data_IF_435139966430
#
_entry.id   IF_435139966430
#
_cell.length_a   1.000
_cell.length_b   1.000
_cell.length_c   1.000
_cell.angle_alpha   90.00
_cell.angle_beta   90.00
_cell.angle_gamma   90.00
#
_symmetry.space_group_name_H-M   'P 1'
#
loop_
_entity.id
_entity.type
_entity.pdbx_description
1 polymer ?
#
# COMPACT_ATOMS: atom_id res chain seq x y z
N UNK A 1 3.66 11.14 7.51
CA UNK A 1 3.66 10.00 6.48
C UNK A 1 4.07 9.23 5.82
N UNK A 2 5.30 10.13 5.32
CA UNK A 2 6.70 9.69 4.56
C UNK A 2 7.82 9.02 5.40
N UNK A 3 7.49 8.91 7.19
CA UNK A 3 7.82 8.55 7.69
C UNK A 3 7.46 7.17 7.99
N UNK A 4 6.15 7.08 7.40
CA UNK A 4 5.54 5.41 7.78
C UNK A 4 6.42 4.61 6.61
N UNK A 5 6.59 5.11 5.48
CA UNK A 5 6.56 4.17 4.38
C UNK A 5 8.13 4.21 4.47
N UNK A 6 9.23 5.02 5.12
CA UNK A 6 10.70 4.77 5.25
C UNK A 6 11.06 3.51 6.29
N UNK A 7 9.90 3.84 7.34
CA UNK A 7 10.06 2.66 8.33
C UNK A 7 9.56 1.34 8.00
N UNK A 8 8.67 1.57 6.78
CA UNK A 8 8.27 -0.20 6.59
C UNK A 8 8.92 -0.62 5.59
N UNK A 9 9.64 0.01 4.77
CA UNK A 9 10.86 -0.35 3.90
C UNK A 9 12.38 -0.67 4.33
N UNK A 10 12.62 0.37 5.34
CA UNK A 10 13.59 -0.21 6.73
C UNK A 10 13.37 -2.10 7.21
N UNK A 11 12.44 -2.17 7.35
CA UNK A 11 11.62 -3.21 8.16
C UNK A 11 12.07 -4.63 6.96
N UNK A 12 11.23 -3.93 5.76
CA UNK A 12 11.02 -4.92 4.87
C UNK A 12 12.36 -5.35 4.69
N UNK A 13 13.62 -4.50 4.11
CA UNK A 13 14.97 -5.03 4.22
C UNK A 13 15.58 -5.70 5.20
N UNK A 14 14.85 -5.27 6.84
CA UNK A 14 15.93 -5.99 7.58
C UNK A 14 15.08 -7.18 7.64
N UNK A 15 13.84 -7.44 7.33
CA UNK A 15 13.34 -8.96 7.23
C UNK A 15 14.28 -10.25 6.25
N UNK A 16 13.67 -9.41 4.88
CA UNK A 16 14.45 -10.03 3.94
C UNK A 16 16.47 -10.31 4.38
N UNK A 17 17.04 -9.68 4.73
CA UNK A 17 18.10 -10.24 4.86
C UNK A 17 18.51 -11.32 6.31
N UNK A 18 17.48 -10.93 7.19
CA UNK A 18 17.13 -12.01 8.38
C UNK A 18 16.60 -13.20 8.01
N UNK A 19 15.99 -13.52 6.16
CA UNK A 19 15.06 -14.20 6.36
C UNK A 19 16.34 -15.44 5.27
N UNK A 20 17.03 -14.48 4.24
CA UNK A 20 18.09 -15.07 3.37
C UNK A 20 19.29 -15.42 4.36
N UNK A 21 19.96 -14.88 5.34
CA UNK A 21 20.99 -15.27 6.09
C UNK A 21 20.32 -16.84 6.67
N UNK A 22 19.20 -16.77 7.16
CA UNK A 22 18.44 -17.94 7.82
C UNK A 22 18.60 -19.67 6.68
N UNK A 23 17.88 -19.15 5.55
CA UNK A 23 18.38 -20.00 4.41
C UNK A 23 19.95 -20.06 4.32
N UNK A 24 20.31 -19.37 3.78
CA UNK A 24 22.22 -19.92 3.45
C UNK A 24 21.95 -20.73 4.51
N UNK A 25 22.17 -20.41 6.23
CA UNK A 25 23.04 -21.09 7.66
C UNK A 25 22.40 -22.32 7.34
N UNK A 26 20.73 -22.81 6.59
CA UNK A 26 20.62 -24.03 6.92
C UNK A 26 20.73 -24.69 5.79
N UNK A 27 20.99 -24.36 4.54
CA UNK A 27 21.36 -24.32 3.16
C UNK A 27 19.67 -25.13 2.77
N UNK A 28 18.83 -24.50 2.96
CA UNK A 28 17.54 -24.81 2.32
C UNK A 28 16.91 -23.90 1.84
N UNK A 29 15.96 -24.07 0.65
CA UNK A 29 14.99 -23.12 -0.05
C UNK A 29 14.28 -22.67 0.10
N UNK A 30 13.33 -23.13 1.55
CA UNK A 30 12.56 -22.95 2.70
C UNK A 30 12.28 -23.28 3.79
N UNK A 31 12.19 -21.96 4.53
CA UNK A 31 11.90 -22.50 6.55
C UNK A 31 10.21 -23.23 6.57
N UNK A 32 10.82 -24.12 7.63
CA UNK A 32 9.50 -24.63 7.67
C UNK A 32 8.83 -23.40 8.54
N UNK A 33 7.69 -23.73 8.94
CA UNK A 33 6.47 -23.14 9.74
C UNK A 33 7.37 -22.76 11.22
N UNK A 34 7.49 -24.06 12.35
CA UNK A 34 8.67 -23.55 13.35
C UNK A 34 9.64 -23.05 12.76
N UNK A 35 10.42 -22.72 12.10
CA UNK A 35 11.64 -21.95 11.77
C UNK A 35 11.29 -20.51 11.22
N UNK A 36 10.30 -20.27 10.64
CA UNK A 36 9.77 -18.93 10.36
C UNK A 36 8.84 -18.46 11.52
N UNK A 37 8.29 -19.02 12.33
CA UNK A 37 7.71 -18.47 13.79
C UNK A 37 8.78 -17.88 14.52
N UNK A 38 9.99 -19.17 14.79
CA UNK A 38 11.02 -18.14 15.78
C UNK A 38 12.07 -17.37 15.10
N UNK A 39 12.24 -16.96 13.91
CA UNK A 39 12.74 -16.48 13.35
C UNK A 39 11.36 -14.77 13.69
N UNK A 40 10.38 -15.12 13.08
CA UNK A 40 9.22 -13.56 13.43
C UNK A 40 9.63 -13.54 14.66
N UNK A 41 9.82 -13.73 15.85
CA UNK A 41 9.90 -13.71 16.96
C UNK A 41 10.98 -12.97 17.51
N UNK A 42 11.90 -13.62 16.44
CA UNK A 42 13.36 -12.54 16.93
C UNK A 42 13.16 -11.34 16.34
N UNK A 43 12.47 -11.27 14.73
CA UNK A 43 12.80 -9.97 14.45
C UNK A 43 11.88 -9.11 15.23
N UNK A 44 10.76 -9.55 15.45
CA UNK A 44 9.78 -9.05 16.28
C UNK A 44 10.34 -7.98 17.50
N UNK A 45 10.99 -8.51 18.21
CA UNK A 45 11.86 -8.10 19.00
C UNK A 45 13.13 -7.02 19.42
N UNK A 46 13.29 -7.10 17.84
CA UNK A 46 14.09 -5.96 17.63
C UNK A 46 13.66 -5.04 17.06
N UNK A 47 12.51 -5.28 16.08
CA UNK A 47 11.84 -3.77 15.74
C UNK A 47 10.99 -3.78 16.92
N UNK A 48 10.85 -4.04 17.83
CA UNK A 48 9.70 -3.27 18.93
C UNK A 48 11.11 -2.17 19.24
N UNK A 49 12.22 -2.17 19.27
CA UNK A 49 13.17 -1.37 20.13
C UNK A 49 13.76 -0.32 18.98
N UNK A 50 13.06 -0.48 18.26
CA UNK A 50 13.17 0.93 17.15
C UNK A 50 12.86 2.40 17.41
N UNK A 51 13.76 3.31 16.56
CA UNK A 51 13.10 4.36 17.52
C UNK A 51 11.42 4.81 16.80
N UNK A 52 11.12 4.49 15.71
CA UNK A 52 10.25 4.34 14.56
C UNK A 52 8.90 4.30 15.06
N UNK A 53 8.52 3.31 16.42
CA UNK A 53 7.72 2.91 16.79
C UNK A 53 7.57 3.83 17.71
N UNK A 54 8.38 4.33 18.74
CA UNK A 54 7.84 5.79 19.25
C UNK A 54 7.30 7.10 18.79
N UNK A 55 7.74 7.12 17.99
CA UNK A 55 7.96 8.26 16.80
C UNK A 55 6.49 8.54 16.14
N UNK A 56 6.11 7.48 15.51
CA UNK A 56 4.70 7.23 15.14
C UNK A 56 3.79 6.64 16.18
N UNK A 57 2.55 7.57 15.71
CA UNK A 57 1.50 7.44 16.86
C UNK A 57 0.95 5.95 16.56
N UNK A 58 0.45 4.71 17.63
CA UNK A 58 0.11 3.37 17.46
C UNK A 58 0.60 2.67 16.74
N UNK A 59 1.80 3.23 15.98
CA UNK A 59 2.48 2.36 14.88
C UNK A 59 2.99 0.66 15.62
N UNK A 60 2.68 -0.03 14.27
CA UNK A 60 3.35 -1.42 14.71
C UNK A 60 3.75 -1.67 13.26
N UNK A 61 4.81 -2.61 13.63
CA UNK A 61 5.86 -2.96 12.60
C UNK A 61 5.24 -4.49 12.55
N UNK A 62 4.49 -4.74 11.19
CA UNK A 62 3.80 -5.93 10.61
C UNK A 62 4.06 -5.93 9.09
N UNK A 63 4.58 -6.85 8.70
CA UNK A 63 5.05 -7.49 7.10
C UNK A 63 3.70 -8.09 6.43
N UNK A 64 2.86 -8.28 7.05
CA UNK A 64 1.43 -8.56 6.76
C UNK A 64 0.93 -7.56 6.84
N UNK A 65 1.49 -6.36 7.30
CA UNK A 65 0.37 -5.00 7.18
C UNK A 65 -0.83 -4.70 7.80
N UNK A 66 -1.07 -5.58 9.12
CA UNK A 66 -2.37 -5.17 9.47
C UNK A 66 -2.44 -3.82 10.20
N UNK A 67 -1.60 -3.40 10.45
CA UNK A 67 -1.32 -1.98 11.31
C UNK A 67 -1.47 -0.92 9.82
N UNK A 68 -1.06 -1.15 8.69
CA UNK A 68 -1.29 -0.48 7.50
C UNK A 68 -2.84 -0.66 6.83
N UNK A 69 -2.77 -1.58 6.76
CA UNK A 69 -4.31 -2.18 6.54
C UNK A 69 -5.39 -1.16 7.01
N UNK A 70 -5.20 -1.05 8.32
CA UNK A 70 -5.92 -0.42 9.56
C UNK A 70 -6.13 1.13 9.83
N UNK A 71 -5.00 1.80 8.60
CA UNK A 71 -4.65 2.93 8.42
C UNK A 71 -5.22 3.34 7.19
N UNK A 72 -5.40 2.30 6.12
CA UNK A 72 -5.86 2.58 4.91
C UNK A 72 -7.45 2.33 4.90
N UNK A 73 -7.63 1.49 5.86
CA UNK A 73 -9.58 1.68 6.04
C UNK A 73 -10.06 2.96 6.76
N UNK A 74 -8.94 3.12 7.12
CA UNK A 74 -9.50 4.84 8.19
C UNK A 74 -9.43 5.97 6.82
N UNK A 75 -8.76 6.03 5.94
CA UNK A 75 -8.50 6.88 5.32
C UNK A 75 -9.35 6.23 3.89
N UNK A 76 -10.13 5.36 3.67
CA UNK A 76 -10.89 4.90 2.70
C UNK A 76 -12.22 5.22 3.36
N UNK A 77 -12.68 5.10 4.31
CA UNK A 77 -13.61 5.51 5.05
C UNK A 77 -14.23 6.89 5.00
N UNK A 78 -12.67 7.43 5.24
CA UNK A 78 -12.86 8.99 5.40
C UNK A 78 -13.10 9.55 4.06
N UNK A 79 -12.45 9.27 3.10
CA UNK A 79 -12.73 9.73 1.33
C UNK A 79 -14.29 9.24 1.18
N UNK A 80 -14.37 7.87 1.43
CA UNK A 80 -15.83 7.54 1.40
C UNK A 80 -16.87 8.75 1.65
N UNK A 81 -16.24 8.88 3.33
CA UNK A 81 -17.73 9.81 3.87
C UNK A 81 -17.88 10.77 3.03
N UNK A 82 -17.05 11.92 2.70
CA UNK A 82 -16.68 12.87 2.42
C UNK A 82 -16.81 13.19 0.94
N UNK A 83 -17.07 12.18 0.07
CA UNK A 83 -17.29 12.33 -1.15
C UNK A 83 -18.30 11.13 -1.83
N UNK A 84 -19.02 10.54 -0.74
CA UNK A 84 -19.82 9.69 -1.48
C UNK A 84 -19.71 9.06 -2.31
N UNK A 85 -18.65 8.83 -3.14
CA UNK A 85 -18.13 7.84 -3.61
C UNK A 85 -17.99 6.44 -3.82
N UNK A 86 -18.44 5.86 -4.57
CA UNK A 86 -18.40 4.14 -4.38
C UNK A 86 -17.03 3.47 -4.23
N UNK A 87 -17.77 2.36 -3.52
CA UNK A 87 -15.94 1.48 -3.43
C UNK A 87 -15.05 1.63 -4.80
N UNK A 88 -15.99 0.94 -5.44
CA UNK A 88 -14.99 0.67 -7.14
C UNK A 88 -14.51 2.37 -7.25
N UNK A 89 -15.25 3.18 -7.52
CA UNK A 89 -14.86 4.02 -7.76
C UNK A 89 -13.17 5.06 -6.83
N UNK A 90 -13.69 4.91 -5.41
CA UNK A 90 -12.76 5.08 -4.35
C UNK A 90 -11.10 4.41 -4.65
N UNK A 91 -11.14 2.91 -5.26
CA UNK A 91 -10.10 2.33 -5.52
C UNK A 91 -9.43 2.66 -6.86
N UNK A 92 -9.99 3.66 -7.62
CA UNK A 92 -9.82 4.35 -8.36
C UNK A 92 -8.64 5.41 -8.14
N UNK A 93 -9.21 6.25 -6.89
CA UNK A 93 -8.37 7.49 -6.57
C UNK A 93 -6.81 7.26 -6.30
N UNK A 94 -6.34 8.27 -6.14
CA UNK A 94 -5.19 8.71 -5.80
C UNK A 94 -4.66 10.04 -4.98
N UNK A 95 -3.46 10.48 -4.72
CA UNK A 95 -2.98 11.85 -3.77
C UNK A 95 -3.31 12.64 -5.20
N UNK A 96 -3.51 12.24 -6.12
CA UNK A 96 -3.58 14.06 -7.53
C UNK A 96 -5.09 13.57 -7.85
N UNK A 97 -5.83 12.75 -6.97
CA UNK A 97 -7.13 12.74 -7.53
C UNK A 97 -8.34 14.14 -6.77
N UNK A 98 -7.37 14.39 -6.07
CA UNK A 98 -8.21 15.78 -5.36
C UNK A 98 -7.87 17.20 -5.80
N UNK A 99 -8.92 18.25 -5.98
CA UNK A 99 -8.58 19.35 -7.00
C UNK A 99 -9.15 20.72 -6.00
N UNK A 100 -8.40 21.56 -5.47
CA UNK A 100 -8.73 22.62 -4.68
C UNK A 100 -8.63 24.14 -5.68
N UNK A 101 -8.61 23.94 -6.63
CA UNK A 101 -8.10 24.93 -7.94
C UNK A 101 -8.73 25.70 -7.84
N UNK A 102 -10.56 25.57 -7.83
CA UNK A 102 -11.50 26.01 -7.71
C UNK A 102 -12.17 26.36 -6.67
N UNK A 103 -12.52 28.01 -6.41
CA UNK A 103 -13.09 28.78 -4.69
C UNK A 103 -13.80 28.14 -4.63
N UNK A 104 -14.41 27.64 -5.10
CA UNK A 104 -16.02 27.54 -4.80
C UNK A 104 -16.68 26.07 -3.80
N UNK A 105 -16.03 24.65 -4.23
CA UNK A 105 -16.35 23.75 -3.15
C UNK A 105 -14.96 22.47 -3.61
N UNK A 106 -13.88 22.39 -2.89
CA UNK A 106 -13.13 21.01 -3.47
C UNK A 106 -13.79 19.87 -4.23
N UNK A 107 -13.10 18.97 -4.84
CA UNK A 107 -13.62 18.03 -5.51
C UNK A 107 -12.43 17.10 -5.13
N UNK A 108 -13.20 15.43 -5.82
CA UNK A 108 -12.33 14.56 -6.33
C UNK A 108 -12.71 13.73 -7.36
N UNK A 109 -11.47 13.30 -8.01
CA UNK A 109 -12.02 12.50 -9.17
C UNK A 109 -11.55 10.96 -9.42
N UNK A 110 -12.02 10.34 -10.17
CA UNK A 110 -11.93 9.05 -10.55
C UNK A 110 -12.44 8.24 -11.36
N UNK A 111 -12.45 7.15 -11.40
CA UNK A 111 -12.68 6.13 -12.55
C UNK A 111 -14.35 5.73 -12.33
N UNK A 112 -15.29 5.63 -12.57
CA UNK A 112 -16.29 4.59 -12.54
C UNK A 112 -16.84 4.24 -13.88
N UNK A 113 -17.52 3.00 -13.77
CA UNK A 113 -18.01 1.98 -14.78
C UNK A 113 -19.50 1.87 -14.86
N UNK A 114 -20.18 2.98 -13.56
CA UNK A 114 -21.78 2.49 -13.76
C UNK A 114 -21.99 3.37 -14.83
N UNK A 115 -23.23 2.50 -15.32
CA UNK A 115 -24.21 2.73 -16.61
C UNK A 115 -23.36 3.51 -17.82
N UNK A 116 -22.37 3.32 -17.60
CA UNK A 116 -21.44 2.81 -19.20
C UNK A 116 -21.26 1.37 -20.31
N UNK A 117 -21.88 0.39 -19.73
CA UNK A 117 -21.63 -0.67 -20.29
C UNK A 117 -20.64 -1.56 -19.79
N UNK A 118 -19.91 -1.19 -18.68
CA UNK A 118 -18.67 -1.79 -18.10
C UNK A 118 -17.23 -0.80 -18.44
N UNK A 119 -17.27 0.24 -18.98
CA UNK A 119 -16.59 0.99 -20.03
C UNK A 119 -15.89 1.96 -18.34
N UNK A 120 -14.74 2.42 -18.70
CA UNK A 120 -14.14 3.20 -17.48
C UNK A 120 -14.47 5.41 -17.92
N UNK A 121 -15.36 5.60 -17.21
CA UNK A 121 -15.58 7.09 -17.26
C UNK A 121 -14.80 7.32 -16.07
N UNK A 122 -14.50 9.20 -16.80
CA UNK A 122 -13.80 9.75 -15.35
C UNK A 122 -15.21 10.36 -14.79
N UNK A 123 -15.23 10.30 -13.41
CA UNK A 123 -16.15 11.25 -12.85
C UNK A 123 -15.29 11.87 -11.91
N UNK A 124 -16.04 13.08 -10.91
CA UNK A 124 -15.94 14.57 -10.10
C UNK A 124 -17.31 14.29 -9.13
N UNK A 125 -16.37 14.03 -7.82
CA UNK A 125 -17.80 14.35 -6.54
C UNK A 125 -17.27 15.23 -5.54
N UNK A 126 -18.29 16.12 -5.30
CA UNK A 126 -17.86 17.45 -4.01
C UNK A 126 -17.43 16.62 -3.26
N UNK A 127 -16.46 17.18 -2.09
CA UNK A 127 -15.72 16.99 -0.79
C UNK A 127 -15.26 18.05 0.26
N UNK A 128 -14.66 17.63 0.74
CA UNK A 128 -14.37 18.19 2.07
C UNK A 128 -12.51 18.46 1.90
N UNK A 129 -11.61 19.12 2.83
CA UNK A 129 -10.41 19.43 2.59
C UNK A 129 -9.55 17.93 3.13
N UNK A 130 -10.42 17.32 4.15
CA UNK A 130 -9.85 16.39 4.79
C UNK A 130 -9.46 15.14 3.75
N UNK A 131 -10.44 14.90 2.94
CA UNK A 131 -10.22 14.02 2.20
C UNK A 131 -8.71 13.86 1.20
N UNK A 132 -8.13 15.18 1.13
CA UNK A 132 -7.07 15.35 0.96
C UNK A 132 -5.79 14.91 1.48
N UNK A 133 -5.76 15.43 2.99
CA UNK A 133 -5.10 14.55 4.02
C UNK A 133 -4.99 13.07 3.93
N UNK A 134 -6.62 12.49 3.84
CA UNK A 134 -6.59 10.63 3.59
C UNK A 134 -5.94 10.23 2.39
N UNK A 135 -6.55 11.03 1.60
CA UNK A 135 -5.67 10.35 0.00
C UNK A 135 -3.87 10.59 0.04
N UNK A 136 -3.31 11.62 0.61
CA UNK A 136 -1.93 12.00 0.71
C UNK A 136 -1.47 10.97 1.78
N UNK A 137 -1.87 10.92 2.70
CA UNK A 137 -1.78 9.67 3.70
C UNK A 137 -1.54 7.69 3.79
N UNK A 138 -2.49 7.76 2.67
CA UNK A 138 -2.90 6.73 2.18
C UNK A 138 -1.89 6.19 1.20
N UNK A 139 -2.26 7.32 0.15
CA UNK A 139 -1.01 6.81 -0.98
C UNK A 139 0.83 6.98 -0.48
N UNK A 140 0.60 7.68 0.64
CA UNK A 140 2.44 8.23 0.91
C UNK A 140 2.58 6.78 1.81
N UNK A 141 2.20 6.08 2.98
CA UNK A 141 2.47 5.23 3.81
C UNK A 141 2.82 4.21 3.12
N UNK A 142 2.17 3.98 1.83
CA UNK A 142 2.39 3.11 1.25
C UNK A 142 3.38 2.80 0.12
N UNK A 143 3.99 3.58 -0.14
CA UNK A 143 5.11 3.79 -1.08
C UNK A 143 6.13 2.71 -0.47
N UNK A 144 7.16 2.27 0.24
CA UNK A 144 7.54 0.85 0.23
C UNK A 144 6.78 -0.06 -0.14
N UNK A 145 5.65 -0.53 0.13
CA UNK A 145 4.56 -1.21 -0.57
C UNK A 145 4.85 -1.49 -1.87
N UNK A 146 3.96 -0.48 -2.30
CA UNK A 146 4.08 0.37 -3.81
C UNK A 146 5.26 -0.38 -4.84
N UNK A 147 6.54 0.08 -4.02
CA UNK A 147 7.66 -0.16 -4.51
C UNK A 147 8.19 -2.02 -4.41
N UNK A 148 7.69 -2.16 -3.47
CA UNK A 148 7.85 -3.89 -3.34
C UNK A 148 7.22 -4.44 -5.00
N UNK A 149 5.84 -4.45 -4.52
CA UNK A 149 5.18 -4.49 -5.98
C UNK A 149 5.61 -4.43 -7.07
N UNK A 150 5.99 -3.27 -7.40
CA UNK A 150 6.61 -2.50 -8.85
C UNK A 150 7.71 -3.55 -8.77
N UNK A 151 8.66 -3.76 -8.23
CA UNK A 151 9.76 -4.97 -8.66
C UNK A 151 9.62 -6.03 -8.81
N UNK A 152 8.26 -6.80 -8.11
CA UNK A 152 7.87 -8.02 -8.20
C UNK A 152 7.02 -8.04 -9.41
N UNK A 153 6.54 -6.74 -10.36
CA UNK A 153 5.84 -6.76 -11.12
C UNK A 153 6.93 -6.46 -12.33
N UNK A 154 7.67 -5.97 -12.14
CA UNK A 154 8.77 -5.62 -13.37
C UNK A 154 9.78 -7.10 -13.67
N UNK A 155 10.15 -7.19 -12.35
CA UNK A 155 10.39 -9.17 -12.77
C UNK A 155 9.61 -10.05 -13.01
N UNK A 156 8.64 -10.14 -13.07
CA UNK A 156 7.94 -11.16 -13.78
C UNK A 156 7.64 -10.98 -15.29
N UNK A 157 7.83 -9.76 -15.42
CA UNK A 157 7.91 -9.05 -16.43
C UNK A 157 8.77 -10.05 -17.78
N UNK A 158 9.59 -9.30 -17.31
CA UNK A 158 11.15 -9.71 -17.77
C UNK A 158 11.59 -10.92 -18.00
N UNK A 159 10.70 -11.93 -17.07
CA UNK A 159 11.22 -13.02 -17.20
C UNK A 159 9.78 -13.61 -18.10
N UNK A 160 9.21 -12.96 -19.20
CA UNK A 160 8.49 -13.34 -19.43
C UNK A 160 6.96 -14.30 -18.52
N UNK A 161 6.45 -13.92 -17.52
CA UNK A 161 5.41 -14.25 -16.67
C UNK A 161 4.09 -13.91 -17.07
N UNK A 162 4.30 -12.32 -17.10
CA UNK A 162 3.27 -11.65 -17.27
C UNK A 162 3.38 -10.96 -18.81
N UNK A 163 1.86 -11.10 -19.45
CA UNK A 163 1.52 -10.19 -20.63
C UNK A 163 1.97 -8.87 -20.31
N UNK A 164 2.51 -8.03 -21.76
CA UNK A 164 2.05 -6.43 -21.40
C UNK A 164 0.76 -6.29 -20.87
N UNK A 165 -0.40 -6.60 -21.33
CA UNK A 165 -1.56 -6.12 -20.74
C UNK A 165 -1.86 -6.18 -19.34
N UNK A 166 -1.28 -7.69 -18.61
CA UNK A 166 -1.46 -7.63 -17.70
C UNK A 166 -0.57 -7.21 -16.87
N UNK A 167 0.23 -6.61 -17.05
CA UNK A 167 2.19 -5.54 -16.54
C UNK A 167 0.85 -4.16 -16.20
N UNK A 168 0.43 -3.41 -17.65
CA UNK A 168 0.27 -2.10 -17.55
C UNK A 168 -1.44 -2.63 -16.54
N UNK A 169 -2.07 -3.49 -16.41
CA UNK A 169 -3.41 -2.91 -15.40
C UNK A 169 -2.90 -3.10 -14.28
N UNK A 170 -1.67 -3.95 -14.04
CA UNK A 170 -1.21 -4.36 -12.85
C UNK A 170 -0.71 -3.33 -12.17
N UNK A 171 0.04 -2.63 -13.26
CA UNK A 171 0.86 -1.17 -12.66
C UNK A 171 -0.04 0.25 -12.59
N UNK A 172 -1.04 0.46 -13.15
CA UNK A 172 -2.06 1.08 -12.87
C UNK A 172 -3.30 0.53 -11.92
N UNK A 173 -3.59 -0.43 -11.17
CA UNK A 173 -3.70 -0.72 -10.08
C UNK A 173 -3.02 -0.21 -8.89
N UNK A 174 -1.59 -0.32 -8.60
CA UNK A 174 -0.50 0.02 -7.91
C UNK A 174 -0.59 1.92 -8.01
N UNK A 175 -1.38 2.26 -9.17
CA UNK A 175 -1.24 4.13 -8.86
C UNK A 175 -2.70 4.05 -7.81
N UNK A 176 -3.31 3.24 -7.31
CA UNK A 176 -4.23 3.87 -6.27
C UNK A 176 -3.77 4.32 -4.80
N UNK A 177 -4.37 4.73 -4.54
CA UNK A 177 -4.17 5.41 -2.50
C UNK A 177 -3.91 3.86 -2.63
N UNK A 178 -5.49 2.56 -2.61
CA UNK A 178 -6.04 1.87 -1.35
C UNK A 178 -5.32 0.42 -2.15
N UNK A 179 -3.73 0.28 -2.23
CA UNK A 179 -2.83 -0.72 -2.05
C UNK A 179 -2.88 -2.02 -1.30
N UNK A 180 -2.78 -3.05 -1.59
CA UNK A 180 -2.30 -4.13 -0.61
C UNK A 180 -1.55 -3.63 0.20
N UNK A 181 -1.55 -3.82 1.75
CA UNK A 181 -0.31 -3.60 2.55
C UNK A 181 0.61 -5.05 3.27
N UNK A 182 0.04 -6.07 2.34
CA UNK A 182 0.59 -7.50 2.62
C UNK A 182 1.74 -7.93 1.74
N UNK A 183 2.99 -8.38 2.45
CA UNK A 183 3.92 -8.85 1.45
C UNK A 183 4.63 -9.89 1.99
N UNK A 184 4.57 -10.91 1.06
CA UNK A 184 5.23 -12.24 0.73
C UNK A 184 6.90 -12.67 1.26
N UNK A 185 7.12 -13.83 2.06
CA UNK A 185 8.57 -13.85 2.02
C UNK A 185 9.23 -14.36 0.70
#
# INVERSE_FOLDING_TARGET
RHQISAAMEKLYTYQDEMHNAKLKKLRVRALSREQMSGLNDRMSRITRKWPERKTIPNFSFDRGGSWLNTLLKMCFICVGLFSAARKEELLSMNKESYDDSLAAVPKVSGFSTKGNKGERVYTTWNTAPITKLALELAFDSMQAARKYWLDQLDDGYQNGLLTKEKYNAMQQDLESAFVSSSIPY
#
